data_IF_078765006324
#
_entry.id   IF_078765006324
#
_cell.length_a   1.000
_cell.length_b   1.000
_cell.length_c   1.000
_cell.angle_alpha   90.00
_cell.angle_beta   90.00
_cell.angle_gamma   90.00
#
_symmetry.space_group_name_H-M   'P 1'
#
loop_
_entity.id
_entity.type
_entity.pdbx_description
1 polymer ?
#
# COMPACT_ATOMS: atom_id res chain seq x y z
N UNK A 1 19.69 -7.14 -15.76
CA UNK A 1 19.00 -8.38 -14.87
C UNK A 1 18.45 -9.19 -15.62
N UNK A 2 18.79 -10.88 -15.56
CA UNK A 2 18.30 -11.60 -16.62
C UNK A 2 16.68 -12.25 -15.96
N UNK A 3 15.93 -11.64 -17.52
CA UNK A 3 14.36 -11.55 -16.76
C UNK A 3 14.04 -12.99 -16.58
N UNK A 4 14.22 -14.08 -17.10
CA UNK A 4 13.80 -15.37 -17.31
C UNK A 4 13.95 -15.66 -15.11
N UNK A 5 15.14 -15.68 -14.49
CA UNK A 5 15.66 -16.22 -13.30
C UNK A 5 14.84 -15.16 -12.61
N UNK A 6 14.50 -13.79 -12.85
CA UNK A 6 14.23 -12.95 -12.00
C UNK A 6 12.90 -13.29 -11.97
N UNK A 7 11.69 -13.47 -13.21
CA UNK A 7 10.31 -13.92 -13.49
C UNK A 7 10.24 -15.43 -12.00
N UNK A 8 11.36 -16.66 -12.57
CA UNK A 8 10.71 -17.59 -11.73
C UNK A 8 10.93 -17.31 -10.21
N UNK A 9 12.32 -16.58 -9.73
CA UNK A 9 12.18 -16.00 -8.20
C UNK A 9 10.82 -15.00 -7.68
N UNK A 10 10.40 -14.44 -9.27
CA UNK A 10 9.27 -13.60 -8.39
C UNK A 10 7.58 -14.33 -8.29
N UNK A 11 7.57 -15.20 -9.00
CA UNK A 11 6.33 -16.41 -9.18
C UNK A 11 5.39 -16.73 -8.51
N UNK A 12 6.50 -17.54 -7.09
CA UNK A 12 6.10 -18.27 -5.70
C UNK A 12 6.04 -17.01 -4.70
N UNK A 13 6.78 -15.82 -4.64
CA UNK A 13 6.50 -14.43 -3.58
C UNK A 13 5.30 -14.10 -4.10
N UNK A 14 4.70 -14.15 -5.37
CA UNK A 14 3.18 -12.99 -5.59
C UNK A 14 2.38 -14.07 -5.62
N UNK A 15 2.61 -15.40 -5.80
CA UNK A 15 1.62 -16.67 -5.39
C UNK A 15 1.36 -16.17 -4.03
N UNK A 16 2.25 -16.37 -2.87
CA UNK A 16 2.21 -16.24 -1.60
C UNK A 16 1.39 -15.16 -1.28
N UNK A 17 2.02 -14.10 -1.74
CA UNK A 17 1.27 -12.45 -1.31
C UNK A 17 -0.31 -12.41 -1.87
N UNK A 18 -0.57 -13.13 -2.95
CA UNK A 18 -1.98 -13.44 -4.13
C UNK A 18 -2.51 -14.35 -2.98
N UNK A 19 -2.15 -15.31 -2.00
CA UNK A 19 -3.36 -16.27 -1.24
C UNK A 19 -3.79 -15.18 0.21
N UNK A 20 -2.42 -14.55 0.60
CA UNK A 20 -2.88 -13.91 1.40
C UNK A 20 -3.78 -12.59 1.84
N UNK A 21 -3.65 -11.90 0.56
CA UNK A 21 -4.46 -10.84 0.12
C UNK A 21 -5.62 -11.69 -0.50
N UNK A 22 -6.01 -12.46 -1.14
CA UNK A 22 -7.49 -13.54 -1.17
C UNK A 22 -8.10 -13.51 0.00
N UNK A 23 -7.58 -13.99 1.16
CA UNK A 23 -8.05 -14.13 2.85
C UNK A 23 -8.34 -12.82 2.72
N UNK A 24 -7.44 -12.14 2.73
CA UNK A 24 -7.92 -10.46 3.64
C UNK A 24 -8.80 -10.28 3.23
N UNK A 25 -9.03 -9.92 1.69
CA UNK A 25 -9.96 -9.79 0.93
C UNK A 25 -12.06 -10.65 1.16
N UNK A 26 -11.34 -11.69 1.30
CA UNK A 26 -12.98 -12.90 1.70
C UNK A 26 -13.18 -12.51 3.19
N UNK A 27 -12.06 -11.54 3.97
CA UNK A 27 -12.34 -11.64 5.05
C UNK A 27 -13.30 -10.25 5.62
N UNK A 28 -12.77 -8.96 4.80
CA UNK A 28 -13.27 -8.12 4.76
C UNK A 28 -14.71 -7.85 3.79
N UNK A 29 -14.78 -8.80 3.04
CA UNK A 29 -16.18 -8.66 2.35
C UNK A 29 -16.81 -9.21 2.89
N UNK A 30 -16.90 -10.43 3.52
CA UNK A 30 -17.39 -11.13 4.44
C UNK A 30 -18.16 -10.11 5.98
N UNK A 31 -17.02 -9.56 6.32
CA UNK A 31 -17.51 -8.95 7.22
C UNK A 31 -18.22 -7.67 6.98
N UNK A 32 -18.22 -7.00 5.85
CA UNK A 32 -19.05 -6.13 5.64
C UNK A 32 -20.84 -6.80 5.26
N UNK A 33 -20.52 -7.67 4.71
CA UNK A 33 -21.75 -8.64 4.22
C UNK A 33 -22.53 -8.77 5.68
N UNK A 34 -22.18 -9.38 6.99
CA UNK A 34 -22.78 -9.94 7.91
C UNK A 34 -22.98 -8.85 8.30
N UNK A 35 -22.08 -7.23 8.38
CA UNK A 35 -23.14 -6.14 9.45
C UNK A 35 -23.43 -5.63 8.88
N UNK A 36 -23.23 -5.79 7.56
CA UNK A 36 -24.48 -4.52 6.82
C UNK A 36 -24.44 -5.72 5.45
N UNK A 37 -25.18 -6.24 5.57
CA UNK A 37 -26.30 -7.30 3.69
C UNK A 37 -26.72 -6.45 2.75
N UNK A 38 -27.36 -5.25 2.87
CA UNK A 38 -27.86 -4.51 2.38
C UNK A 38 -26.95 -3.66 1.02
N UNK A 39 -25.71 -3.52 1.46
CA UNK A 39 -24.73 -2.77 0.87
C UNK A 39 -24.38 -3.64 -0.69
N UNK A 40 -23.86 -4.89 -0.08
CA UNK A 40 -23.91 -6.08 -1.28
C UNK A 40 -25.09 -6.66 -1.99
N UNK A 41 -26.09 -6.53 -1.33
CA UNK A 41 -27.67 -7.46 -1.87
C UNK A 41 -28.32 -6.21 -2.61
N UNK A 42 -28.62 -6.12 -3.54
CA UNK A 42 -29.75 -5.41 -4.42
C UNK A 42 -30.83 -5.75 -3.70
N UNK A 43 -31.59 -5.14 -2.69
CA UNK A 43 -32.87 -6.02 -1.94
C UNK A 43 -33.64 -4.76 -2.48
N UNK A 44 -34.39 -4.63 -3.38
CA UNK A 44 -35.18 -3.73 -3.36
C UNK A 44 -36.61 -3.99 -1.97
N UNK A 45 -36.39 -4.34 -1.19
CA UNK A 45 -36.83 -4.02 0.54
C UNK A 45 -35.76 -3.09 1.46
N UNK A 46 -35.91 -2.13 1.42
CA UNK A 46 -34.62 -1.25 2.26
C UNK A 46 -35.61 -1.14 3.85
N UNK A 47 -35.82 -2.94 4.21
CA UNK A 47 -36.36 -3.02 5.70
C UNK A 47 -34.80 -2.81 6.31
N UNK A 48 -34.08 -1.79 7.18
CA UNK A 48 -33.04 -1.92 8.15
C UNK A 48 -33.10 -3.39 8.88
N UNK A 49 -32.29 -4.10 8.11
CA UNK A 49 -31.93 -5.08 8.95
C UNK A 49 -31.41 -5.15 10.39
N UNK A 50 -31.09 -5.68 11.42
CA UNK A 50 -31.29 -5.60 12.26
C UNK A 50 -29.34 -5.71 13.13
N UNK A 51 -28.95 -5.02 12.26
CA UNK A 51 -27.22 -4.65 12.15
C UNK A 51 -26.78 -3.33 12.59
N UNK A 52 -25.03 -3.24 12.98
CA UNK A 52 -24.11 -2.65 13.80
C UNK A 52 -24.46 -0.92 12.59
N UNK A 53 -25.31 -0.16 12.33
CA UNK A 53 -25.16 1.08 11.50
C UNK A 53 -23.52 0.83 10.55
N UNK A 54 -24.26 1.54 9.46
CA UNK A 54 -23.13 2.16 8.35
C UNK A 54 -21.79 2.71 9.14
N UNK A 55 -21.88 3.50 10.41
CA UNK A 55 -20.53 4.03 10.52
C UNK A 55 -19.62 3.50 11.12
N UNK A 56 -20.23 2.50 11.59
CA UNK A 56 -19.50 1.26 12.47
C UNK A 56 -18.87 0.63 11.97
N UNK A 57 -18.96 0.22 10.77
CA UNK A 57 -18.54 -0.43 10.20
C UNK A 57 -17.70 0.64 8.97
N UNK A 58 -17.86 1.41 8.46
CA UNK A 58 -16.90 2.68 8.16
C UNK A 58 -15.66 2.96 9.19
N UNK A 59 -16.10 3.32 10.54
CA UNK A 59 -15.26 3.32 11.17
C UNK A 59 -14.09 2.13 11.83
N UNK A 60 -14.83 0.90 11.40
CA UNK A 60 -13.60 -0.32 11.79
C UNK A 60 -12.71 -0.51 10.40
N UNK A 61 -13.25 -0.10 9.67
CA UNK A 61 -12.28 0.08 8.23
C UNK A 61 -11.10 0.86 8.35
N UNK A 62 -11.70 1.90 8.80
CA UNK A 62 -11.01 2.99 9.07
C UNK A 62 -9.64 2.98 10.28
N UNK A 63 -10.01 1.95 10.71
CA UNK A 63 -9.50 1.89 12.10
C UNK A 63 -8.33 0.72 11.64
N UNK A 64 -8.70 0.04 10.79
CA UNK A 64 -7.81 -1.10 10.35
C UNK A 64 -6.84 -0.41 9.21
N UNK A 65 -7.08 0.65 8.48
CA UNK A 65 -6.53 1.24 7.22
C UNK A 65 -5.29 1.92 8.41
N UNK A 66 -5.45 2.65 9.42
CA UNK A 66 -5.00 3.72 10.25
C UNK A 66 -3.80 3.13 11.02
N UNK A 67 -4.52 1.86 11.68
CA UNK A 67 -3.26 0.57 12.63
C UNK A 67 -2.32 -0.01 11.43
N UNK A 68 -3.01 -0.57 10.24
CA UNK A 68 -2.18 -0.85 9.20
C UNK A 68 -0.98 -0.07 8.52
N UNK A 69 -1.40 0.93 7.88
CA UNK A 69 -0.51 2.06 7.54
C UNK A 69 0.43 2.49 8.61
N UNK A 70 -0.10 2.57 9.99
CA UNK A 70 0.43 3.50 10.96
C UNK A 70 1.71 2.79 11.87
N UNK A 71 0.89 1.51 12.03
CA UNK A 71 1.94 0.55 13.09
C UNK A 71 2.46 -0.41 12.26
N UNK A 72 1.72 -1.20 11.80
CA UNK A 72 2.23 -2.26 10.87
C UNK A 72 3.22 -2.07 10.12
N UNK A 73 3.24 -0.84 8.83
CA UNK A 73 4.31 -0.30 8.16
C UNK A 73 5.98 -0.68 8.37
N UNK A 74 5.74 -0.38 10.02
CA UNK A 74 7.27 -0.43 10.76
C UNK A 74 8.43 -1.73 10.34
N UNK A 75 7.11 -2.93 10.26
CA UNK A 75 7.59 -4.22 10.07
C UNK A 75 7.60 -4.72 8.85
N UNK A 76 6.84 -3.72 7.90
CA UNK A 76 6.64 -4.07 6.55
C UNK A 76 8.54 -3.11 6.06
N UNK A 77 8.35 -2.07 6.52
CA UNK A 77 9.44 -1.33 5.66
C UNK A 77 10.97 -1.85 6.23
N UNK A 78 11.23 -2.16 7.57
CA UNK A 78 12.60 -2.77 7.82
C UNK A 78 13.20 -3.91 7.30
N UNK A 79 12.30 -4.65 5.95
CA UNK A 79 13.19 -6.06 5.75
C UNK A 79 12.79 -6.25 4.35
N UNK A 80 14.40 -6.53 3.62
CA UNK A 80 14.07 -6.35 2.32
C UNK A 80 12.86 -7.05 1.28
N UNK A 81 12.16 -6.37 -0.04
CA UNK A 81 11.18 -6.65 -0.14
C UNK A 81 11.14 -7.90 -1.04
N UNK A 82 9.97 -8.54 -1.28
CA UNK A 82 10.39 -9.56 -2.81
C UNK A 82 11.38 -9.08 -4.11
N UNK A 83 10.96 -8.15 -3.97
CA UNK A 83 11.76 -7.66 -4.80
C UNK A 83 13.30 -7.32 -4.96
N UNK A 84 13.99 -6.98 -4.20
CA UNK A 84 14.86 -6.47 -3.76
C UNK A 84 15.85 -7.70 -3.57
N UNK A 85 15.25 -8.88 -2.79
CA UNK A 85 15.09 -10.02 -2.98
C UNK A 85 15.31 -10.94 -3.91
N UNK A 86 14.49 -10.80 -4.93
CA UNK A 86 14.40 -11.70 -6.22
C UNK A 86 15.92 -10.72 -7.18
N UNK A 87 16.54 -9.66 -6.92
CA UNK A 87 17.33 -9.03 -7.44
C UNK A 87 18.61 -9.59 -7.18
N UNK A 88 18.84 -9.79 -5.77
CA UNK A 88 20.09 -10.46 -4.90
C UNK A 88 19.89 -11.42 -5.48
N UNK A 89 19.48 -12.18 -5.57
CA UNK A 89 19.59 -13.22 -6.11
C UNK A 89 19.27 -13.61 -7.43
N UNK A 90 18.88 -13.10 -8.42
CA UNK A 90 19.44 -12.52 -9.89
C UNK A 90 21.17 -12.02 -9.99
N UNK A 91 21.18 -11.74 -9.50
CA UNK A 91 22.30 -10.59 -9.99
C UNK A 91 23.84 -10.58 -9.14
N UNK A 92 23.37 -11.35 -7.74
CA UNK A 92 24.17 -10.99 -6.86
C UNK A 92 24.90 -9.66 -6.24
N UNK A 93 24.37 -8.58 -6.18
CA UNK A 93 24.00 -7.15 -5.63
C UNK A 93 22.68 -6.95 -4.98
N UNK A 94 22.70 -6.38 -4.06
CA UNK A 94 21.13 -6.07 -3.73
C UNK A 94 20.23 -5.05 -4.17
N UNK A 95 21.38 -3.74 -4.68
CA UNK A 95 20.74 -3.08 -5.68
C UNK A 95 21.15 -3.00 -6.86
N UNK A 96 20.27 -2.50 -8.33
CA UNK A 96 21.20 -2.08 -9.61
C UNK A 96 21.99 -0.88 -9.57
N UNK A 97 22.73 -1.05 -10.24
CA UNK A 97 23.36 0.00 -11.12
C UNK A 97 23.22 0.62 -12.11
N UNK A 98 22.64 1.78 -12.45
CA UNK A 98 22.16 2.34 -12.61
C UNK A 98 22.87 3.20 -14.14
N UNK A 99 22.76 1.79 -15.42
CA UNK A 99 23.47 2.34 -16.48
C UNK A 99 24.19 3.71 -16.88
N UNK A 100 25.12 4.14 -16.73
CA UNK A 100 25.61 4.95 -17.84
C UNK A 100 25.13 5.46 -18.89
N UNK A 101 23.49 5.21 -19.11
CA UNK A 101 22.66 5.74 -20.47
C UNK A 101 21.91 6.52 -19.85
N UNK A 102 21.69 7.85 -20.36
CA UNK A 102 21.18 9.26 -20.20
C UNK A 102 19.51 8.63 -19.60
N UNK A 103 18.85 8.22 -20.23
CA UNK A 103 17.33 7.95 -20.04
C UNK A 103 17.11 7.16 -18.61
N UNK A 104 18.17 6.47 -18.16
CA UNK A 104 17.85 5.87 -16.39
C UNK A 104 18.16 7.28 -15.40
N UNK A 105 19.16 7.96 -15.77
CA UNK A 105 19.74 8.96 -14.98
C UNK A 105 18.49 10.02 -14.81
N UNK A 106 18.00 10.29 -15.81
CA UNK A 106 16.72 11.80 -16.32
C UNK A 106 15.93 10.94 -15.34
N UNK A 107 15.53 9.90 -15.60
CA UNK A 107 14.38 9.48 -14.81
C UNK A 107 14.13 9.42 -13.24
N UNK A 108 15.80 9.03 -12.86
CA UNK A 108 16.03 8.78 -11.64
C UNK A 108 15.96 10.24 -10.98
N UNK A 109 16.69 11.63 -11.56
CA UNK A 109 16.32 13.09 -11.21
C UNK A 109 15.28 13.55 -11.02
N UNK A 110 14.49 13.04 -12.20
CA UNK A 110 12.87 13.31 -12.13
C UNK A 110 11.83 12.89 -10.63
N UNK A 111 12.61 11.66 -10.75
CA UNK A 111 11.65 10.71 -9.44
C UNK A 111 12.26 11.48 -8.16
N UNK A 112 13.31 11.65 -8.05
CA UNK A 112 13.81 12.28 -6.83
C UNK A 112 13.48 13.32 -6.40
N UNK A 113 13.29 14.26 -7.50
CA UNK A 113 12.65 15.79 -7.69
C UNK A 113 11.34 15.61 -7.30
N UNK A 114 10.44 14.60 -7.64
CA UNK A 114 8.94 14.55 -7.68
C UNK A 114 8.67 13.36 -6.32
N UNK A 115 9.45 12.57 -6.26
CA UNK A 115 9.28 11.86 -4.23
C UNK A 115 9.03 12.84 -3.77
N UNK A 116 7.89 12.42 -2.94
CA UNK A 116 7.08 13.30 -1.69
C UNK A 116 7.95 12.93 -0.47
N UNK A 117 7.77 11.65 -0.23
CA UNK A 117 8.62 10.86 0.69
C UNK A 117 9.45 9.89 0.17
N UNK A 118 10.86 10.14 0.09
CA UNK A 118 11.92 9.29 -0.50
C UNK A 118 12.21 8.41 0.49
N UNK A 119 11.82 7.06 -0.18
CA UNK A 119 12.44 5.83 0.97
C UNK A 119 11.33 5.47 1.98
N UNK A 120 9.99 6.45 1.53
CA UNK A 120 9.23 6.28 3.03
C UNK A 120 9.55 7.25 4.20
N UNK A 121 10.51 8.27 3.75
CA UNK A 121 11.32 9.19 5.29
C UNK A 121 10.76 10.49 4.43
N UNK A 122 11.14 11.17 5.57
CA UNK A 122 10.94 13.31 5.31
C UNK A 122 12.36 13.26 4.34
N UNK A 123 12.19 14.17 3.40
CA UNK A 123 12.92 14.60 3.08
C UNK A 123 14.48 15.58 3.37
N UNK A 124 15.65 15.18 3.87
CA UNK A 124 16.65 16.24 4.65
C UNK A 124 17.47 16.64 3.61
N UNK A 125 17.35 17.87 4.27
CA UNK A 125 18.70 19.21 3.20
C UNK A 125 19.67 18.63 4.20
N UNK A 126 20.55 19.22 2.86
CA UNK A 126 22.08 18.86 2.39
C UNK A 126 22.40 19.73 4.15
N UNK A 127 22.14 20.38 4.72
CA UNK A 127 22.58 20.99 5.87
C UNK A 127 22.52 20.37 7.16
N UNK A 128 21.31 19.30 7.20
CA UNK A 128 21.12 18.80 8.42
C UNK A 128 21.94 17.24 8.02
N UNK A 129 23.19 17.15 7.98
CA UNK A 129 23.88 15.82 8.68
C UNK A 129 24.10 16.26 9.66
N UNK A 130 23.17 16.04 10.45
CA UNK A 130 23.65 15.29 11.48
C UNK A 130 23.91 13.63 11.51
N UNK A 131 25.08 13.59 12.44
CA UNK A 131 25.96 12.20 12.71
C UNK A 131 24.69 11.90 13.55
N UNK A 132 23.64 11.49 13.60
CA UNK A 132 22.76 10.54 14.33
C UNK A 132 22.75 9.42 13.61
N UNK A 133 23.96 8.60 14.16
CA UNK A 133 23.70 6.84 14.68
C UNK A 133 23.00 6.73 15.43
N UNK A 134 21.68 6.53 15.26
CA UNK A 134 20.77 6.45 16.34
C UNK A 134 20.02 4.97 16.17
N UNK A 135 20.23 4.28 16.79
CA UNK A 135 20.24 3.15 16.89
C UNK A 135 18.64 2.44 16.05
N UNK A 136 18.80 1.14 15.00
CA UNK A 136 17.38 0.90 14.31
C UNK A 136 16.39 0.75 14.66
N UNK A 137 15.91 1.65 15.21
CA UNK A 137 14.64 1.79 15.80
C UNK A 137 13.54 1.19 14.76
N UNK A 138 13.06 0.15 15.20
CA UNK A 138 11.63 -0.33 13.99
C UNK A 138 10.61 0.26 14.69
N UNK A 139 10.79 1.41 15.38
CA UNK A 139 9.19 3.04 15.35
C UNK A 139 10.20 3.85 14.25
N UNK A 140 9.69 4.10 12.85
CA UNK A 140 10.44 5.32 12.13
C UNK A 140 8.79 6.20 11.90
N UNK A 141 9.08 7.47 12.32
CA UNK A 141 7.72 8.33 11.83
C UNK A 141 7.53 8.39 10.90
N UNK A 142 8.81 8.36 9.74
CA UNK A 142 8.53 8.74 8.07
C UNK A 142 7.18 7.71 7.58
N UNK A 143 8.07 6.31 7.98
CA UNK A 143 6.91 4.94 7.06
C UNK A 143 5.44 5.39 7.67
N UNK A 144 5.34 5.70 8.99
CA UNK A 144 4.05 6.03 9.69
C UNK A 144 3.60 6.82 8.96
N UNK A 145 3.49 8.15 8.30
CA UNK A 145 3.57 8.99 7.95
C UNK A 145 2.87 8.64 6.62
N UNK A 146 4.26 8.41 5.38
CA UNK A 146 4.07 7.57 4.36
C UNK A 146 3.05 6.43 4.47
N UNK A 147 2.75 5.60 4.75
CA UNK A 147 1.56 4.87 5.30
C UNK A 147 0.43 5.47 5.49
N UNK A 148 0.22 6.32 6.46
CA UNK A 148 -1.15 7.05 6.28
C UNK A 148 -1.32 8.04 5.61
N UNK A 149 -0.74 8.39 4.89
CA UNK A 149 -0.65 9.31 3.02
C UNK A 149 -1.12 8.51 2.07
N UNK A 150 -0.46 7.28 2.11
CA UNK A 150 -1.01 6.45 0.93
C UNK A 150 -1.98 6.10 1.34
N UNK A 151 -2.65 5.81 2.62
CA UNK A 151 -3.67 4.62 3.30
C UNK A 151 -5.23 5.87 2.43
N UNK A 152 -4.45 7.49 2.57
CA UNK A 152 -5.53 8.54 2.29
C UNK A 152 -5.98 8.71 1.31
N UNK A 153 -4.45 8.47 0.34
CA UNK A 153 -4.77 8.18 -1.02
C UNK A 153 -5.59 7.12 -1.82
N UNK A 154 -5.57 6.70 -1.30
CA UNK A 154 -5.85 5.02 -2.01
C UNK A 154 -7.85 5.14 -1.20
N UNK A 155 -7.93 5.79 -0.22
CA UNK A 155 -9.40 5.86 -0.07
C UNK A 155 -9.92 6.71 -0.76
N UNK A 156 -9.25 7.79 -1.26
CA UNK A 156 -9.93 8.96 -2.05
C UNK A 156 -9.92 8.48 -3.41
N UNK A 157 -9.55 7.91 -3.36
CA UNK A 157 -9.76 7.14 -4.98
C UNK A 157 -10.65 5.86 -5.32
N UNK A 158 -10.95 5.33 -3.95
CA UNK A 158 -11.92 4.03 -3.61
C UNK A 158 -13.23 5.01 -3.65
N UNK A 159 -13.08 6.11 -3.00
CA UNK A 159 -14.74 7.15 -2.66
C UNK A 159 -14.52 7.71 -4.00
N UNK A 160 -13.80 8.11 -4.91
CA UNK A 160 -13.69 8.93 -6.78
C UNK A 160 -14.77 7.72 -7.27
N UNK A 161 -13.95 6.67 -7.34
CA UNK A 161 -14.72 5.30 -8.69
C UNK A 161 -15.59 5.21 -7.61
N UNK A 162 -16.77 5.26 -7.01
CA UNK A 162 -17.79 4.82 -6.11
C UNK A 162 -18.89 6.01 -6.26
N UNK A 163 -18.52 7.41 -6.61
CA UNK A 163 -19.05 8.50 -6.79
C UNK A 163 -18.77 8.38 -8.16
N UNK A 164 -18.35 8.43 -9.27
CA UNK A 164 -17.96 8.35 -10.50
C UNK A 164 -19.45 7.21 -10.82
N UNK A 165 -19.28 6.24 -10.43
CA UNK A 165 -20.08 4.75 -10.88
C UNK A 165 -21.80 5.17 -10.40
N UNK A 166 -22.24 5.68 -8.98
CA UNK A 166 -23.47 6.26 -8.36
C UNK A 166 -23.80 7.39 -9.33
N UNK A 167 -22.96 8.69 -9.89
CA UNK A 167 -23.55 9.33 -11.01
C UNK A 167 -23.59 8.71 -12.08
N UNK A 168 -23.27 7.49 -12.60
CA UNK A 168 -23.63 7.08 -14.44
C UNK A 168 -25.21 6.78 -13.82
N UNK A 169 -25.20 5.50 -12.86
CA UNK A 169 -26.53 4.96 -12.35
C UNK A 169 -27.60 5.83 -11.98
N UNK A 170 -27.93 7.04 -11.63
CA UNK A 170 -28.76 7.92 -11.75
C UNK A 170 -28.98 8.94 -12.62
N UNK A 171 -28.35 8.77 -13.73
CA UNK A 171 -28.39 9.85 -15.39
C UNK A 171 -29.13 8.37 -16.01
N UNK A 172 -29.52 7.78 -15.81
CA UNK A 172 -30.45 6.67 -16.26
C UNK A 172 -31.81 6.54 -15.83
#
# INVERSE_FOLDING_TARGET
LPFKTFVLLMQPIHLAIGIVEGVVTAAVVSFVWKSRPEILEKTANTAPVNGFSGKFVLTALLAAAVITGGVLSWFASSNPDGLEWAVFHTTGKEELETPNRNIYSLLGKIQEKTAFLPDYGFRVSEDVKTDSSEPESIVNPGTSVSGLVGGVVILALAAFIGFALKKKNGSR
#
